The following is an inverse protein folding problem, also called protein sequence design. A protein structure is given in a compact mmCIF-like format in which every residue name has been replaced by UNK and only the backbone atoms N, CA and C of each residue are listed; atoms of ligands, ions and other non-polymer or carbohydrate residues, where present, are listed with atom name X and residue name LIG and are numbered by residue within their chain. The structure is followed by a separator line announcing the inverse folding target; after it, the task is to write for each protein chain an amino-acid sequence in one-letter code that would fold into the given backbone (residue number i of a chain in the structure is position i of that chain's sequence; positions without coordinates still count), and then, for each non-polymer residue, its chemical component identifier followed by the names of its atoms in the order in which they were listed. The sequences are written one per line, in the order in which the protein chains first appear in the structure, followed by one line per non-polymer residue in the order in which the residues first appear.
data_IF_798160886176
#
_entry.id   IF_798160886176
#
_cell.length_a   1.000
_cell.length_b   1.000
_cell.length_c   1.000
_cell.angle_alpha   90.00
_cell.angle_beta   90.00
_cell.angle_gamma   90.00
#
_symmetry.space_group_name_H-M   'P 1'
#
loop_
_entity.id
_entity.type
_entity.pdbx_description
1 polymer ?
#
# COMPACT_ATOMS: atom_id res chain seq x y z
N UNK A 1 -0.11 11.23 20.99
CA UNK A 1 -0.60 11.65 19.39
C UNK A 1 -0.75 10.48 18.45
N UNK A 2 -1.64 10.25 17.83
CA UNK A 2 -2.25 9.44 16.21
C UNK A 2 -1.25 9.20 15.45
N UNK A 3 -1.36 8.27 14.83
CA UNK A 3 -0.66 7.98 13.33
C UNK A 3 -1.47 6.79 12.88
N UNK A 4 -1.89 6.72 11.04
CA UNK A 4 -2.61 6.22 10.84
C UNK A 4 -1.41 5.51 10.23
N UNK A 5 -1.62 3.78 9.34
CA UNK A 5 -1.62 3.18 7.98
C UNK A 5 -2.57 2.69 7.52
N UNK A 6 -2.55 3.60 6.45
CA UNK A 6 -3.70 3.42 5.32
C UNK A 6 -3.35 2.33 4.31
N UNK A 7 -4.16 1.11 4.13
CA UNK A 7 -4.00 0.14 3.59
C UNK A 7 -5.34 0.33 2.19
N UNK A 8 -4.97 0.27 0.65
CA UNK A 8 -5.63 0.19 -0.12
C UNK A 8 -5.42 -1.33 -0.88
N UNK A 9 -6.91 -1.78 -0.82
CA UNK A 9 -7.10 -2.30 -1.09
C UNK A 9 -6.95 -2.77 -2.56
N UNK A 10 -6.53 -3.69 -3.70
CA UNK A 10 -6.58 -3.87 -5.02
C UNK A 10 -7.96 -4.10 -5.52
N UNK A 11 -8.09 -3.34 -6.81
CA UNK A 11 -9.28 -4.14 -7.75
C UNK A 11 -9.27 -4.93 -8.40
N UNK A 12 -9.25 -5.94 -8.11
CA UNK A 12 -8.97 -6.94 -9.22
C UNK A 12 -10.54 -7.36 -9.73
N UNK A 13 -10.67 -7.14 -10.82
CA UNK A 13 -11.87 -7.35 -11.86
C UNK A 13 -11.26 -8.23 -12.79
N UNK A 14 -11.99 -9.87 -12.64
CA UNK A 14 -11.75 -11.04 -13.48
C UNK A 14 -12.40 -10.75 -14.98
N UNK A 15 -13.58 -10.21 -15.19
CA UNK A 15 -13.56 -9.59 -16.61
C UNK A 15 -11.90 -8.57 -17.69
N UNK A 16 -11.14 -8.04 -16.58
CA UNK A 16 -10.28 -7.66 -16.89
C UNK A 16 -8.86 -8.39 -17.74
N UNK A 17 -9.01 -9.44 -16.90
CA UNK A 17 -8.18 -10.84 -16.93
C UNK A 17 -8.65 -11.38 -18.18
N UNK A 18 -9.48 -11.44 -19.08
CA UNK A 18 -10.29 -12.52 -19.66
C UNK A 18 -10.11 -11.46 -21.40
N UNK A 19 -10.27 -10.46 -20.96
CA UNK A 19 -10.30 -9.60 -22.29
C UNK A 19 -8.88 -8.79 -22.63
N UNK A 20 -8.17 -9.19 -23.71
CA UNK A 20 -7.03 -8.48 -24.25
C UNK A 20 -6.81 -7.26 -23.95
N UNK A 21 -7.32 -6.24 -22.73
CA UNK A 21 -7.04 -5.00 -23.02
C UNK A 21 -5.25 -5.37 -22.23
N UNK A 22 -4.43 -4.44 -22.56
CA UNK A 22 -3.44 -4.48 -21.40
C UNK A 22 -3.37 -4.13 -20.17
N UNK A 23 -3.44 -4.83 -19.38
CA UNK A 23 -3.46 -4.94 -18.05
C UNK A 23 -2.79 -3.73 -17.21
N UNK A 24 -2.82 -2.48 -16.85
CA UNK A 24 -1.93 -1.62 -16.20
C UNK A 24 -1.20 -2.03 -14.70
N UNK A 25 -0.76 -3.14 -14.98
CA UNK A 25 -0.78 -4.48 -13.97
C UNK A 25 0.49 -4.46 -12.78
N UNK A 26 1.16 -3.43 -12.89
CA UNK A 26 2.40 -2.99 -12.53
C UNK A 26 2.40 -3.55 -10.79
N UNK A 27 1.42 -2.87 -10.25
CA UNK A 27 1.87 -3.36 -8.93
C UNK A 27 0.82 -4.79 -8.29
N UNK A 28 -0.04 -4.64 -8.82
CA UNK A 28 -0.48 -6.23 -8.85
C UNK A 28 -0.01 -7.38 -9.91
N UNK A 29 0.63 -7.37 -10.82
CA UNK A 29 1.39 -8.08 -10.96
C UNK A 29 2.61 -9.02 -10.58
N UNK A 30 3.25 -7.51 -9.93
CA UNK A 30 4.61 -8.47 -8.69
C UNK A 30 3.91 -9.30 -7.80
N UNK A 31 2.83 -9.24 -7.19
CA UNK A 31 2.08 -10.04 -6.60
C UNK A 31 2.01 -11.43 -7.11
N UNK A 32 1.31 -11.25 -8.04
CA UNK A 32 0.44 -12.87 -8.61
C UNK A 32 1.62 -13.49 -9.53
N UNK A 33 2.74 -13.39 -10.38
CA UNK A 33 3.70 -13.24 -11.00
C UNK A 33 5.04 -13.66 -10.20
N UNK A 34 5.30 -12.94 -8.86
CA UNK A 34 6.58 -13.47 -8.39
C UNK A 34 5.33 -14.62 -7.22
N UNK A 35 4.71 -15.08 -7.33
CA UNK A 35 3.88 -15.70 -6.24
C UNK A 35 4.12 -17.44 -7.30
N UNK A 36 3.27 -17.15 -8.43
CA UNK A 36 3.36 -18.35 -9.25
C UNK A 36 4.66 -19.09 -9.52
N UNK A 37 6.20 -18.08 -10.00
CA UNK A 37 7.23 -18.80 -9.59
C UNK A 37 7.58 -19.23 -8.81
N UNK A 38 7.53 -18.36 -7.04
CA UNK A 38 8.46 -18.82 -6.04
C UNK A 38 7.74 -19.96 -5.01
N UNK A 39 6.31 -20.53 -5.46
CA UNK A 39 5.81 -21.69 -4.28
C UNK A 39 7.07 -22.89 -4.34
N UNK A 40 7.60 -22.70 -3.78
CA UNK A 40 8.60 -24.18 -3.16
C UNK A 40 7.48 -25.53 -3.33
N UNK A 41 7.91 -26.48 -5.08
CA UNK A 41 7.36 -27.53 -5.21
C UNK A 41 6.34 -27.73 -6.32
N UNK A 42 6.00 -26.43 -7.01
CA UNK A 42 5.63 -26.34 -8.46
C UNK A 42 6.42 -27.04 -9.50
N UNK A 43 6.65 -28.02 -9.46
CA UNK A 43 7.21 -28.88 -10.71
C UNK A 43 5.74 -28.85 -11.62
N UNK A 44 6.46 -27.90 -12.87
CA UNK A 44 5.47 -27.30 -14.07
C UNK A 44 5.35 -28.57 -14.91
N UNK A 45 4.44 -29.79 -14.26
CA UNK A 45 4.50 -31.12 -15.26
C UNK A 45 2.62 -31.11 -15.34
N UNK A 46 2.47 -31.32 -16.56
CA UNK A 46 1.44 -30.98 -17.20
C UNK A 46 -0.06 -32.55 -16.30
N UNK A 47 -0.52 -32.03 -15.46
CA UNK A 47 -1.46 -32.78 -14.77
C UNK A 47 -2.79 -31.86 -14.78
N UNK A 48 -3.46 -32.37 -15.96
CA UNK A 48 -5.25 -31.51 -15.98
C UNK A 48 -5.64 -30.85 -14.68
N UNK A 49 -5.43 -29.45 -14.31
CA UNK A 49 -5.62 -28.83 -13.12
C UNK A 49 -7.37 -28.63 -12.75
N UNK A 50 -7.98 -29.15 -11.41
CA UNK A 50 -9.07 -28.72 -11.21
C UNK A 50 -9.12 -27.31 -10.77
N UNK A 51 -9.49 -26.47 -12.02
CA UNK A 51 -9.40 -25.01 -11.69
C UNK A 51 -10.66 -24.73 -10.81
N UNK A 52 -11.54 -25.06 -10.07
CA UNK A 52 -12.68 -24.77 -9.06
C UNK A 52 -11.96 -24.56 -7.73
N UNK A 53 -10.94 -25.61 -7.44
CA UNK A 53 -10.66 -25.49 -6.34
C UNK A 53 -9.34 -24.18 -5.89
N UNK A 54 -8.66 -24.28 -7.18
CA UNK A 54 -7.78 -23.00 -6.94
C UNK A 54 -8.36 -21.78 -7.17
N UNK A 55 -9.46 -21.32 -8.03
CA UNK A 55 -10.40 -20.54 -7.98
C UNK A 55 -10.54 -19.47 -6.74
N UNK A 56 -11.03 -20.63 -5.89
CA UNK A 56 -11.80 -19.89 -4.64
C UNK A 56 -10.33 -19.77 -3.47
N UNK A 57 -9.43 -20.40 -3.51
CA UNK A 57 -8.38 -19.99 -2.59
C UNK A 57 -7.69 -18.76 -3.47
N UNK A 58 -7.34 -18.92 -4.44
CA UNK A 58 -6.76 -17.71 -5.43
C UNK A 58 -7.75 -16.70 -4.76
N UNK A 59 -8.93 -16.76 -5.48
CA UNK A 59 -10.17 -15.43 -4.66
C UNK A 59 -9.68 -15.06 -3.60
N UNK A 60 -10.17 -15.44 -2.53
CA UNK A 60 -9.75 -15.58 -1.30
C UNK A 60 -9.02 -14.67 -1.00
N UNK A 61 -7.57 -15.35 -1.69
CA UNK A 61 -6.17 -14.67 -1.66
C UNK A 61 -6.04 -12.85 -2.25
N UNK A 62 -6.78 -12.97 -3.58
CA UNK A 62 -6.93 -11.26 -4.23
C UNK A 62 -7.82 -10.72 -3.63
N UNK A 63 -8.84 -11.40 -2.95
CA UNK A 63 -9.64 -10.36 -2.09
C UNK A 63 -8.72 -9.45 -1.22
N UNK A 64 -7.94 -10.38 -0.78
CA UNK A 64 -6.84 -9.68 0.99
C UNK A 64 -5.19 -9.49 0.78
N UNK A 65 -5.18 -8.91 -0.74
CA UNK A 65 -4.56 -7.75 -1.33
C UNK A 65 -4.45 -6.86 -1.26
N UNK A 66 -3.87 -6.10 -0.41
CA UNK A 66 -2.77 -4.67 -0.46
C UNK A 66 -2.00 -4.59 -1.70
N UNK A 67 -2.25 -3.13 -2.29
CA UNK A 67 -2.04 -2.81 -3.62
C UNK A 67 -1.02 -1.82 -2.90
N UNK A 68 -0.93 -1.21 -2.35
CA UNK A 68 -0.62 0.02 -1.58
C UNK A 68 -0.36 0.26 -0.36
N UNK A 69 0.33 1.17 0.60
CA UNK A 69 0.40 1.22 1.43
C UNK A 69 0.95 3.00 1.89
N UNK A 70 0.14 3.84 2.94
CA UNK A 70 0.28 5.02 3.22
C UNK A 70 0.68 5.88 4.85
N UNK A 71 1.56 6.30 5.32
CA UNK A 71 1.73 6.61 6.57
C UNK A 71 0.57 8.36 6.53
N UNK A 72 -0.58 8.32 7.00
CA UNK A 72 -1.87 9.30 7.33
C UNK A 72 -1.42 9.72 8.78
N UNK A 73 -0.89 11.04 8.72
CA UNK A 73 -0.46 11.92 10.01
C UNK A 73 -1.77 12.83 9.90
N UNK A 74 -2.31 13.76 11.15
CA UNK A 74 -3.54 14.46 11.15
C UNK A 74 -3.29 15.87 11.07
N UNK A 75 -4.07 16.55 11.26
CA UNK A 75 -4.28 17.93 11.00
C UNK A 75 -3.81 18.46 12.13
N UNK A 76 -3.32 19.72 12.57
CA UNK A 76 -2.71 20.43 12.68
C UNK A 76 -3.40 20.66 14.54
N UNK A 77 -4.59 20.35 14.71
CA UNK A 77 -5.80 20.32 15.89
C UNK A 77 -5.98 18.69 15.98
N UNK A 78 -4.91 17.42 15.54
CA UNK A 78 -5.16 16.04 15.96
C UNK A 78 -6.37 15.58 15.11
N UNK A 79 -6.86 16.41 14.54
CA UNK A 79 -7.87 15.56 13.24
C UNK A 79 -7.42 14.88 12.22
N UNK A 80 -8.54 13.72 11.90
CA UNK A 80 -7.69 12.35 10.84
C UNK A 80 -9.09 12.57 9.70
N UNK A 81 -10.55 12.78 10.08
CA UNK A 81 -12.14 13.22 9.25
C UNK A 81 -12.66 13.83 10.77
N UNK A 82 -13.72 14.29 9.74
CA UNK A 82 -15.27 14.67 10.20
C UNK A 82 -16.36 14.15 9.93
N UNK A 83 -17.07 13.80 10.25
CA UNK A 83 -18.59 13.33 10.05
C UNK A 83 -19.29 15.03 9.81
N UNK A 84 -19.23 15.36 8.33
CA UNK A 84 -20.27 16.65 8.69
C UNK A 84 -21.94 15.83 8.81
N UNK A 85 -22.47 16.60 9.52
CA UNK A 85 -24.38 16.58 9.23
C UNK A 85 -24.21 17.29 7.94
N UNK A 86 -24.78 16.32 7.26
CA UNK A 86 -25.17 16.27 5.63
C UNK A 86 -26.09 17.25 5.84
N UNK A 87 -25.72 18.12 4.63
CA UNK A 87 -26.60 19.19 3.67
C UNK A 87 -27.93 17.58 2.69
N UNK A 88 -28.84 17.00 3.68
CA UNK A 88 -29.76 15.96 3.03
C UNK A 88 -29.46 14.97 2.97
N UNK A 89 -28.91 14.23 3.72
CA UNK A 89 -28.98 12.48 4.13
C UNK A 89 -27.66 11.44 3.20
N UNK A 90 -26.92 12.58 3.08
CA UNK A 90 -25.55 11.58 2.95
C UNK A 90 -24.45 12.51 3.91
N UNK A 91 -24.00 11.13 4.97
CA UNK A 91 -22.61 11.45 5.69
C UNK A 91 -21.61 12.06 4.29
N UNK A 92 -21.56 13.61 4.35
CA UNK A 92 -20.38 13.62 3.41
C UNK A 92 -18.65 13.66 4.99
N UNK A 93 -17.69 12.62 4.31
CA UNK A 93 -16.50 12.05 5.21
C UNK A 93 -15.26 13.55 4.71
N UNK A 94 -15.56 14.12 5.38
CA UNK A 94 -14.16 15.13 5.66
C UNK A 94 -13.07 14.33 5.36
N UNK A 95 -11.93 14.24 4.77
CA UNK A 95 -10.49 13.81 5.13
C UNK A 95 -9.35 14.66 5.48
N UNK A 96 -9.12 14.94 6.71
CA UNK A 96 -8.15 15.98 6.84
C UNK A 96 -6.47 15.41 7.34
N UNK A 97 -5.53 16.50 7.65
CA UNK A 97 -4.08 16.11 7.44
C UNK A 97 -2.95 15.52 6.30
N UNK A 98 -2.28 14.77 6.46
CA UNK A 98 -1.65 14.58 5.02
C UNK A 98 -0.95 13.21 4.77
N UNK A 99 -1.03 12.31 3.91
CA UNK A 99 -0.25 11.28 3.16
C UNK A 99 0.68 10.79 2.92
N UNK A 100 1.58 10.09 3.23
CA UNK A 100 3.10 10.33 3.08
C UNK A 100 2.88 9.14 2.64
N UNK A 101 3.63 8.69 1.03
CA UNK A 101 4.02 7.16 0.27
C UNK A 101 4.90 7.79 -0.30
N UNK A 102 5.30 6.39 -0.94
CA UNK A 102 6.11 6.10 -2.16
C UNK A 102 5.28 5.80 -3.20
N UNK A 103 5.16 6.08 -4.50
CA UNK A 103 4.38 6.24 -5.30
C UNK A 103 5.02 5.49 -7.00
N UNK A 104 4.66 5.34 -7.58
CA UNK A 104 4.72 5.03 -9.31
C UNK A 104 3.79 6.09 -10.12
N UNK A 105 2.54 6.49 -9.21
CA UNK A 105 1.46 7.32 -9.80
C UNK A 105 2.01 8.45 -9.91
N UNK A 106 1.68 9.65 -10.70
CA UNK A 106 1.86 11.10 -10.92
C UNK A 106 2.81 11.15 -11.79
N UNK A 107 2.99 12.46 -11.51
CA UNK A 107 4.23 12.67 -12.12
C UNK A 107 5.84 12.97 -11.59
N UNK A 108 4.87 12.87 -10.06
CA UNK A 108 5.76 12.92 -9.02
C UNK A 108 6.29 10.86 -8.53
N UNK A 109 7.18 10.54 -9.66
CA UNK A 109 7.66 9.38 -9.56
C UNK A 109 8.25 9.50 -8.08
N UNK A 110 8.16 8.50 -7.20
CA UNK A 110 8.94 7.88 -6.12
C UNK A 110 8.43 8.53 -4.57
N UNK A 111 8.81 9.35 -3.57
CA UNK A 111 8.25 9.89 -2.32
C UNK A 111 8.03 10.92 -2.38
N UNK A 112 6.69 11.33 -2.14
CA UNK A 112 5.51 12.03 -2.09
C UNK A 112 4.64 12.52 -0.91
N UNK A 113 4.10 13.71 -0.62
CA UNK A 113 3.19 13.60 0.22
C UNK A 113 1.95 14.28 0.01
N UNK A 114 0.57 14.53 0.39
CA UNK A 114 -0.48 14.60 -0.61
C UNK A 114 -1.43 14.88 0.65
N UNK A 115 -2.46 15.62 0.80
CA UNK A 115 -3.47 16.21 1.38
C UNK A 115 -3.98 14.46 1.58
N UNK A 116 -5.04 14.53 3.06
CA UNK A 116 -5.93 13.08 2.92
C UNK A 116 -7.06 13.20 2.06
N UNK A 117 -7.66 14.77 1.78
CA UNK A 117 -8.52 14.61 0.70
C UNK A 117 -8.68 13.69 -0.56
N UNK A 118 -7.25 14.22 -1.23
CA UNK A 118 -6.62 13.91 -2.73
C UNK A 118 -6.57 12.51 -2.54
N UNK A 119 -6.25 11.57 -1.36
CA UNK A 119 -5.64 10.58 -1.39
C UNK A 119 -6.54 9.29 -1.17
N UNK A 120 -8.00 9.59 -0.30
CA UNK A 120 -8.98 9.12 0.36
C UNK A 120 -10.20 9.47 -0.58
N UNK A 121 -10.24 9.06 -1.99
CA UNK A 121 -11.29 9.34 -2.86
C UNK A 121 -12.24 7.83 -2.90
N UNK A 122 -12.01 6.86 -2.26
CA UNK A 122 -12.78 5.51 -2.17
C UNK A 122 -12.58 4.73 -1.00
N UNK A 123 -13.00 5.58 0.40
CA UNK A 123 -13.20 5.12 1.56
C UNK A 123 -13.30 3.67 1.80
N UNK A 124 -14.32 3.10 1.28
CA UNK A 124 -14.80 1.85 1.17
C UNK A 124 -13.65 0.89 0.38
N UNK A 125 -12.67 1.21 -0.11
CA UNK A 125 -10.97 0.58 -0.40
C UNK A 125 -9.67 0.68 0.75
N UNK A 126 -10.02 1.70 1.81
CA UNK A 126 -8.94 1.87 2.72
C UNK A 126 -9.32 1.15 4.09
N UNK A 127 -8.25 0.18 4.57
CA UNK A 127 -8.19 -0.14 6.05
C UNK A 127 -6.97 0.60 6.56
N UNK A 128 -6.93 0.83 7.86
CA UNK A 128 -5.98 0.99 8.77
C UNK A 128 -5.67 0.76 10.01
N UNK A 129 -4.67 0.80 10.26
CA UNK A 129 -4.35 0.56 11.86
C UNK A 129 -3.36 1.99 12.40
N UNK A 130 -4.14 2.22 13.63
CA UNK A 130 -3.83 3.30 14.16
C UNK A 130 -2.88 3.03 15.25
N UNK A 131 -2.00 3.93 15.91
CA UNK A 131 -0.99 4.00 16.63
C UNK A 131 -0.99 4.85 17.31
N UNK A 132 -0.81 5.20 18.68
CA UNK A 132 -0.28 5.99 19.66
C UNK A 132 0.72 6.19 19.77
N UNK A 133 1.85 7.00 19.78
CA UNK A 133 2.82 7.78 19.56
C UNK A 133 2.78 9.32 20.62
N UNK A 134 3.97 9.04 21.10
CA UNK A 134 4.59 10.19 22.05
C UNK A 134 4.81 11.66 20.83
N UNK A 135 5.01 12.61 21.26
CA UNK A 135 5.32 13.65 20.29
C UNK A 135 6.50 14.03 20.08
N UNK A 136 7.25 13.28 21.01
CA UNK A 136 8.82 13.32 20.02
C UNK A 136 8.77 12.36 18.99
N UNK A 137 8.48 11.34 18.97
CA UNK A 137 8.11 10.36 18.23
C UNK A 137 7.28 10.76 16.75
N UNK A 138 6.65 11.58 16.91
CA UNK A 138 5.79 12.70 15.84
C UNK A 138 6.94 13.02 15.05
N UNK A 139 7.50 13.97 15.79
CA UNK A 139 8.08 14.96 15.55
C UNK A 139 9.83 14.57 14.66
N UNK A 140 10.70 13.26 14.78
CA UNK A 140 11.26 12.85 14.70
C UNK A 140 10.59 12.05 12.95
N UNK A 141 9.55 11.22 13.45
CA UNK A 141 9.30 10.46 12.25
C UNK A 141 8.67 11.35 11.31
N UNK A 142 7.83 12.34 11.26
CA UNK A 142 7.35 13.75 10.59
C UNK A 142 8.60 14.19 9.91
N UNK A 143 10.18 14.80 10.40
CA UNK A 143 11.30 15.40 10.18
C UNK A 143 11.84 13.98 8.77
N UNK A 144 12.03 13.21 9.36
CA UNK A 144 12.15 11.71 8.62
C UNK A 144 11.20 11.99 6.91
N UNK A 145 9.86 11.56 7.14
CA UNK A 145 9.43 11.78 5.98
C UNK A 145 9.54 13.02 5.17
N UNK A 146 9.66 14.49 5.51
CA UNK A 146 9.50 15.25 4.99
C UNK A 146 10.96 15.24 4.13
N UNK A 147 12.13 15.24 4.35
CA UNK A 147 13.57 14.56 4.35
C UNK A 147 13.21 13.99 2.90
N UNK A 148 12.61 12.30 3.39
CA UNK A 148 12.41 11.74 2.04
C UNK A 148 11.65 12.09 0.85
N UNK A 149 10.81 12.64 1.26
CA UNK A 149 9.72 13.57 -0.18
C UNK A 149 10.76 14.85 -0.43
N UNK A 150 11.34 15.33 0.23
CA UNK A 150 12.42 16.50 -0.31
C UNK A 150 13.40 15.70 -1.01
N UNK A 151 14.12 14.62 -1.10
CA UNK A 151 15.43 13.83 -1.50
C UNK A 151 14.05 13.08 -2.91
N UNK A 152 13.13 13.06 -2.41
CA UNK A 152 12.39 12.18 -3.73
C UNK A 152 13.68 11.33 -4.53
N UNK A 153 13.98 10.15 -4.43
CA UNK A 153 15.17 9.27 -4.76
C UNK A 153 14.47 8.56 -5.76
N UNK A 154 13.31 8.79 -6.39
CA UNK A 154 12.38 8.12 -7.53
C UNK A 154 12.42 6.69 -7.13
N UNK A 155 11.13 6.10 -7.80
CA UNK A 155 10.41 4.96 -6.78
C UNK A 155 11.35 3.57 -7.15
N UNK A 156 11.12 3.04 -6.53
CA UNK A 156 12.14 1.61 -6.04
C UNK A 156 12.37 0.43 -7.00
N UNK A 157 11.20 0.41 -7.78
CA UNK A 157 11.24 -0.03 -9.29
C UNK A 157 11.47 0.09 -10.29
N UNK A 158 12.43 -0.43 -11.32
CA UNK A 158 12.82 0.08 -11.85
C UNK A 158 12.48 -1.56 -13.37
N UNK A 159 11.42 -1.25 -14.28
CA UNK A 159 11.13 -2.35 -15.06
C UNK A 159 11.79 -2.28 -16.36
N UNK A 160 13.25 -2.90 -16.18
CA UNK A 160 13.48 -3.07 -17.57
C UNK A 160 13.06 -4.22 -18.52
N UNK A 161 12.78 -3.97 -19.47
CA UNK A 161 12.82 -4.73 -21.25
C UNK A 161 11.18 -5.45 -20.61
N UNK A 162 10.09 -5.17 -21.25
CA UNK A 162 8.71 -5.73 -21.19
C UNK A 162 8.73 -6.37 -22.65
N UNK A 163 9.92 -6.24 -23.06
CA UNK A 163 9.92 -6.64 -25.04
C UNK A 163 10.42 -8.07 -24.99
N UNK A 164 10.64 -8.96 -24.13
CA UNK A 164 10.98 -10.54 -24.68
C UNK A 164 10.93 -11.67 -23.28
N UNK A 165 9.51 -11.07 -22.21
CA UNK A 165 9.25 -12.26 -21.49
C UNK A 165 9.65 -12.34 -20.34
N UNK A 166 11.49 -11.88 -20.39
CA UNK A 166 12.27 -11.93 -19.20
C UNK A 166 12.37 -10.61 -18.31
N UNK A 167 11.56 -10.16 -18.23
CA UNK A 167 11.71 -9.06 -17.32
C UNK A 167 12.43 -9.26 -15.51
N UNK A 168 13.21 -9.18 -15.61
CA UNK A 168 14.13 -9.10 -13.79
C UNK A 168 13.63 -7.90 -13.42
N UNK A 169 12.43 -7.92 -12.41
CA UNK A 169 12.62 -6.95 -11.40
C UNK A 169 13.92 -6.99 -11.07
N UNK A 170 14.07 -4.88 -11.15
CA UNK A 170 15.20 -4.53 -10.30
C UNK A 170 15.47 -3.86 -9.31
N UNK A 171 15.12 -4.25 -8.05
CA UNK A 171 14.82 -3.14 -7.21
C UNK A 171 16.19 -2.73 -6.79
N UNK A 172 15.95 -1.46 -7.07
CA UNK A 172 17.35 -0.23 -6.36
C UNK A 172 17.28 -0.59 -4.64
N UNK A 173 18.11 -0.47 -4.26
CA UNK A 173 18.30 -0.84 -2.77
C UNK A 173 18.17 0.70 -2.06
N UNK A 174 18.46 1.87 -2.99
CA UNK A 174 18.57 3.32 -2.28
C UNK A 174 16.87 3.71 -2.60
N UNK A 175 16.64 3.12 -3.09
CA UNK A 175 14.93 4.22 -3.12
C UNK A 175 14.01 3.26 -2.54
N UNK A 176 12.35 3.57 -2.20
CA UNK A 176 11.53 3.79 -1.82
C UNK A 176 10.55 2.84 -2.83
N UNK A 177 10.10 2.00 -2.17
CA UNK A 177 8.74 1.08 -2.44
C UNK A 177 7.43 2.07 -1.24
N UNK A 178 6.18 2.14 -1.85
CA UNK A 178 5.32 2.68 -0.67
C UNK A 178 5.57 1.56 0.70
N UNK A 179 5.72 0.17 0.77
CA UNK A 179 5.62 -0.74 1.78
C UNK A 179 6.50 -0.70 2.95
N UNK A 180 8.28 -0.18 1.49
CA UNK A 180 9.60 0.21 2.41
C UNK A 180 9.29 1.56 3.44
N UNK A 181 8.76 2.38 2.44
CA UNK A 181 8.75 3.90 3.26
C UNK A 181 8.01 4.06 4.18
N UNK A 182 6.78 3.09 4.37
CA UNK A 182 6.02 3.18 5.51
C UNK A 182 6.45 2.02 6.57
N UNK A 183 7.40 1.17 6.43
CA UNK A 183 8.10 0.56 7.04
C UNK A 183 9.18 1.06 7.94
N UNK A 184 9.91 1.89 7.13
CA UNK A 184 10.91 2.52 7.68
C UNK A 184 10.43 3.52 8.43
N UNK A 185 9.39 4.50 8.29
CA UNK A 185 9.03 5.19 8.83
C UNK A 185 8.68 4.45 10.66
N UNK A 186 7.55 3.19 10.14
CA UNK A 186 7.35 2.54 11.78
C UNK A 186 8.65 2.03 12.47
N UNK A 187 9.85 2.17 12.03
CA UNK A 187 11.33 1.84 12.73
C UNK A 187 11.62 2.97 13.27
N UNK A 188 11.07 4.52 12.50
CA UNK A 188 11.97 5.74 12.70
C UNK A 188 10.57 6.11 14.22
N UNK A 189 10.06 5.56 14.58
CA UNK A 189 8.82 6.04 15.35
C UNK A 189 8.96 5.01 16.40
N UNK A 190 9.44 3.62 16.41
CA UNK A 190 9.88 2.42 17.37
C UNK A 190 8.43 1.64 17.24
N UNK A 191 7.63 1.44 16.15
CA UNK A 191 6.38 0.02 16.31
C UNK A 191 7.42 -0.87 15.72
N UNK A 192 8.33 -0.85 15.54
CA UNK A 192 9.26 -1.86 14.54
C UNK A 192 10.72 -1.70 15.17
N UNK A 193 11.39 -2.60 15.92
CA UNK A 193 12.42 -2.75 16.24
C UNK A 193 13.83 -2.77 15.08
N UNK A 194 13.48 -3.13 13.71
CA UNK A 194 14.28 -3.23 12.88
C UNK A 194 14.25 -2.89 11.38
N UNK A 195 14.88 -2.91 10.31
CA UNK A 195 14.54 -2.81 8.63
C UNK A 195 14.34 -4.27 8.14
N UNK A 196 13.22 -4.20 7.95
CA UNK A 196 13.33 -5.56 6.98
C UNK A 196 13.49 -5.26 5.65
N UNK A 197 14.51 -6.18 5.22
CA UNK A 197 14.87 -5.77 3.36
C UNK A 197 13.71 -5.59 2.60
N UNK A 198 12.37 -6.56 2.28
CA UNK A 198 11.34 -6.28 1.25
C UNK A 198 9.79 -6.72 2.40
N UNK A 199 9.41 -6.21 2.31
CA UNK A 199 8.04 -6.03 3.28
C UNK A 199 6.89 -5.39 1.95
N UNK A 200 5.45 -6.55 1.48
CA UNK A 200 4.99 -5.73 0.64
C UNK A 200 4.04 -5.14 1.50
N UNK A 201 2.86 -4.50 0.99
CA UNK A 201 1.76 -3.63 1.73
C UNK A 201 1.22 -4.82 2.73
N UNK A 202 0.75 -5.86 2.02
CA UNK A 202 0.14 -7.07 2.41
C UNK A 202 1.22 -7.85 3.44
N UNK A 203 2.07 -7.83 3.32
CA UNK A 203 3.37 -8.17 4.44
C UNK A 203 3.32 -7.39 5.60
N UNK A 204 3.25 -6.17 5.80
CA UNK A 204 2.95 -4.67 6.28
C UNK A 204 1.99 -4.75 7.09
N UNK A 205 0.93 -5.26 6.52
CA UNK A 205 -0.57 -5.11 7.68
C UNK A 205 -0.35 -6.03 8.21
N UNK A 206 -0.29 -7.36 8.16
CA UNK A 206 0.30 -8.71 8.92
C UNK A 206 1.25 -8.57 10.23
N UNK A 207 2.67 -7.56 9.73
CA UNK A 207 3.73 -7.38 10.70
C UNK A 207 3.47 -5.88 11.50
N UNK A 208 2.26 -5.21 10.81
CA UNK A 208 2.14 -3.82 12.39
C UNK A 208 1.27 -4.72 13.20
N UNK A 209 1.44 -4.36 14.53
CA UNK A 209 0.94 -4.68 15.31
C UNK A 209 -0.71 -4.26 15.41
N UNK A 210 -1.71 -4.67 16.05
CA UNK A 210 -2.87 -3.97 16.16
C UNK A 210 -4.31 -4.45 15.53
N UNK A 211 -5.51 -4.34 15.59
CA UNK A 211 -6.48 -4.70 14.77
C UNK A 211 -6.68 -3.67 13.34
N UNK A 212 -6.58 -4.34 12.22
CA UNK A 212 -7.33 -3.61 11.19
C UNK A 212 -8.74 -3.10 11.47
N UNK A 213 -8.84 -1.89 10.38
CA UNK A 213 -9.98 -0.90 10.84
C UNK A 213 -10.79 -0.49 9.57
N UNK A 214 -11.87 -0.59 9.13
CA UNK A 214 -12.26 -0.19 7.84
C UNK A 214 -12.55 1.42 8.24
N UNK A 215 -12.30 2.30 7.04
CA UNK A 215 -12.37 3.53 6.99
C UNK A 215 -13.67 4.24 7.31
N UNK A 216 -14.42 3.35 6.80
CA UNK A 216 -16.02 3.62 6.85
C UNK A 216 -16.40 3.18 7.70
N UNK A 217 -16.26 2.62 8.86
CA UNK A 217 -16.70 2.14 10.09
C UNK A 217 -15.92 3.43 11.01
N UNK A 218 -14.91 4.32 10.57
CA UNK A 218 -14.27 5.71 11.35
C UNK A 218 -15.48 6.74 11.64
#
# INVERSE_FOLDING_TARGET
MKVRFLFYKAKFEWRSFLKTRKIHLIDDAINVWTLLINLPGVVWQERSWNVKKWGKAVWQFIKECYSHVEVWLPDEYGRFYDEAESLGHFPVHAYFGTCYTSTMRDDEKGTCSRPASEVIKHPERWEYKEFDITPWQYHIGLVWMQKQVKLNKGYGFKNYGRFFGLGKIIYDRWKNICSQFTHNYAVMVFIFSMPFKIVSPRRLSRLLPGKMQRLIDA
#
